data_IF_740497003134
#
_entry.id   IF_740497003134
#
_cell.length_a   1.000
_cell.length_b   1.000
_cell.length_c   1.000
_cell.angle_alpha   90.00
_cell.angle_beta   90.00
_cell.angle_gamma   90.00
#
_symmetry.space_group_name_H-M   'P 1'
#
loop_
_entity.id
_entity.type
_entity.pdbx_description
1 polymer ?
#
# COMPACT_ATOMS: atom_id res chain seq x y z
N UNK A 1 9.86 9.10 -2.36
CA UNK A 1 9.37 8.85 -1.45
C UNK A 1 8.37 8.53 -0.47
N UNK A 2 7.12 8.04 -0.85
CA UNK A 2 5.78 8.33 -0.35
C UNK A 2 6.13 8.12 1.34
N UNK A 3 6.77 7.38 1.54
CA UNK A 3 6.54 6.84 3.37
C UNK A 3 7.44 7.93 4.24
N UNK A 4 8.49 8.85 3.56
CA UNK A 4 9.36 9.77 4.64
C UNK A 4 8.94 10.93 4.70
N UNK A 5 8.79 11.55 3.41
CA UNK A 5 8.54 12.94 3.87
C UNK A 5 6.60 13.37 3.33
N UNK A 6 6.11 14.17 3.82
CA UNK A 6 5.32 14.77 3.61
C UNK A 6 4.75 14.94 1.61
N UNK A 7 4.09 14.19 1.39
CA UNK A 7 3.62 14.53 0.36
C UNK A 7 3.22 16.72 -0.11
N UNK A 8 2.73 17.16 0.95
CA UNK A 8 2.46 18.33 1.37
C UNK A 8 3.78 19.48 0.65
N UNK A 9 5.02 19.12 0.79
CA UNK A 9 5.78 19.71 0.09
C UNK A 9 6.49 19.95 -0.99
N UNK A 10 5.43 19.61 -2.26
CA UNK A 10 5.61 19.00 -3.37
C UNK A 10 4.00 19.42 -3.87
N UNK A 11 3.47 18.86 -3.47
CA UNK A 11 1.57 19.20 -3.86
C UNK A 11 0.92 19.46 -2.75
N UNK A 12 -0.07 20.57 -3.11
CA UNK A 12 -1.11 21.41 -2.24
C UNK A 12 -1.54 20.50 -1.66
N UNK A 13 -1.73 20.84 -0.18
CA UNK A 13 -2.75 20.22 0.79
C UNK A 13 -4.41 19.98 0.47
N UNK A 14 -4.82 18.88 -0.08
CA UNK A 14 -6.48 19.05 -0.30
C UNK A 14 -6.50 18.80 -1.83
N UNK A 15 -5.32 19.60 -2.38
CA UNK A 15 -5.69 19.62 -3.89
C UNK A 15 -6.30 18.25 -5.08
N UNK A 16 -5.76 17.59 -4.56
CA UNK A 16 -6.22 16.35 -5.47
C UNK A 16 -7.53 15.65 -4.97
N UNK A 17 -8.12 15.86 -6.67
CA UNK A 17 -9.32 14.55 -6.92
C UNK A 17 -9.80 12.98 -6.44
N UNK A 18 -8.51 12.68 -6.93
CA UNK A 18 -8.57 10.95 -7.14
C UNK A 18 -6.34 10.86 -7.54
N UNK A 19 -6.49 9.86 -6.35
CA UNK A 19 -5.27 8.91 -6.41
C UNK A 19 -5.06 7.63 -6.26
N UNK A 20 -4.42 7.41 -7.39
CA UNK A 20 -3.87 5.87 -7.57
C UNK A 20 -2.66 5.17 -7.03
N UNK A 21 -3.15 3.77 -6.11
CA UNK A 21 -2.00 3.22 -5.16
C UNK A 21 -2.01 1.90 -5.80
N UNK A 22 -1.18 1.35 -7.16
CA UNK A 22 -1.13 0.05 -7.68
C UNK A 22 0.01 -0.51 -7.69
N UNK A 23 0.07 -1.76 -6.93
CA UNK A 23 1.50 -2.18 -6.78
C UNK A 23 2.08 -1.66 -5.85
N UNK A 24 2.14 -0.36 -4.76
CA UNK A 24 2.49 0.12 -3.86
C UNK A 24 2.66 -0.11 -2.69
N UNK A 25 1.73 -0.37 -1.76
CA UNK A 25 1.92 -0.74 -0.67
C UNK A 25 2.86 -1.88 -0.31
N UNK A 26 2.57 -2.97 -0.83
CA UNK A 26 3.25 -3.83 -0.70
C UNK A 26 4.68 -3.95 -0.57
N UNK A 27 5.70 -3.22 -1.45
CA UNK A 27 6.59 -2.65 -1.57
C UNK A 27 7.12 -2.02 -0.37
N UNK A 28 6.49 -1.35 0.10
CA UNK A 28 6.95 -0.73 1.44
C UNK A 28 6.34 -1.75 2.30
N UNK A 29 8.07 -1.13 3.46
CA UNK A 29 7.48 -2.00 4.87
C UNK A 29 6.54 -1.55 5.96
N UNK A 30 6.16 -2.84 6.71
CA UNK A 30 4.86 -2.75 7.78
C UNK A 30 4.93 -1.60 7.82
N UNK A 31 6.28 -1.38 8.96
CA UNK A 31 5.86 0.18 9.75
C UNK A 31 5.61 1.27 8.81
N UNK A 32 5.59 1.62 7.86
CA UNK A 32 6.04 2.40 6.97
C UNK A 32 4.49 2.75 5.90
N UNK A 33 3.68 1.81 6.06
CA UNK A 33 2.37 1.45 5.81
C UNK A 33 1.61 2.70 5.81
N UNK A 34 1.24 2.24 7.08
CA UNK A 34 0.43 3.95 7.56
C UNK A 34 0.83 5.40 6.98
N UNK A 35 2.19 5.57 7.44
CA UNK A 35 3.16 7.31 6.60
C UNK A 35 2.41 6.93 5.27
N UNK A 36 2.52 6.25 4.44
CA UNK A 36 2.30 6.69 3.21
C UNK A 36 0.89 6.40 3.07
N UNK A 37 0.11 5.84 3.74
CA UNK A 37 -1.38 6.09 3.35
C UNK A 37 -1.95 7.62 3.99
N UNK A 38 -1.16 8.05 5.19
CA UNK A 38 -1.21 9.20 5.44
C UNK A 38 -0.79 10.27 4.78
N UNK A 39 0.04 10.12 4.05
CA UNK A 39 0.66 11.43 3.20
C UNK A 39 -0.16 11.54 1.84
N UNK A 40 -0.66 10.41 0.98
CA UNK A 40 -1.37 10.00 0.68
C UNK A 40 -3.27 10.76 0.78
N UNK A 41 -3.49 10.50 1.66
CA UNK A 41 -4.91 11.35 2.42
C UNK A 41 -4.63 12.73 2.55
N UNK A 42 -3.29 13.39 3.07
CA UNK A 42 -3.27 14.92 3.22
C UNK A 42 -3.71 15.51 1.74
N UNK A 43 -2.76 14.99 1.10
CA UNK A 43 -3.05 15.69 -0.57
C UNK A 43 -4.47 15.46 -1.05
N UNK A 44 -5.51 14.38 -0.99
CA UNK A 44 -6.57 14.23 -1.74
C UNK A 44 -7.99 15.37 -0.61
N UNK A 45 -9.01 15.71 -1.76
CA UNK A 45 -9.43 16.51 -1.15
C UNK A 45 -10.39 15.86 -0.27
N UNK A 46 -10.41 16.83 0.93
CA UNK A 46 -11.51 16.14 1.94
C UNK A 46 -13.04 15.80 1.71
N UNK A 47 -13.54 14.42 1.88
CA UNK A 47 -15.27 14.29 1.81
C UNK A 47 -15.38 14.03 0.41
N UNK A 48 -14.43 14.66 -0.48
CA UNK A 48 -14.72 14.21 -2.44
C UNK A 48 -13.73 13.39 -2.60
N UNK A 49 -12.78 13.83 -1.97
CA UNK A 49 -11.72 12.80 -2.28
C UNK A 49 -11.27 11.01 -2.36
N UNK A 50 -10.80 10.88 -3.82
CA UNK A 50 -10.90 9.11 -3.97
C UNK A 50 -9.67 8.35 -4.05
N UNK A 51 -8.89 7.52 -3.15
CA UNK A 51 -7.95 6.76 -3.61
C UNK A 51 -8.49 5.02 -4.33
N UNK A 52 -8.04 5.29 -5.72
CA UNK A 52 -8.24 3.93 -5.66
C UNK A 52 -6.91 2.60 -5.92
N UNK A 53 -7.24 1.79 -5.31
CA UNK A 53 -6.26 0.93 -4.80
C UNK A 53 -6.20 -0.36 -5.07
N UNK A 54 -5.41 -0.98 -5.15
CA UNK A 54 -4.84 -2.28 -5.96
C UNK A 54 -3.73 -3.11 -5.59
N UNK A 55 -3.53 -3.69 -4.76
CA UNK A 55 -2.43 -4.34 -4.23
C UNK A 55 -2.16 -6.28 -3.95
N UNK A 56 -1.74 -7.02 -4.23
CA UNK A 56 -1.60 -8.59 -3.79
C UNK A 56 -2.11 -8.90 -2.41
N UNK A 57 -3.66 -9.89 -2.94
CA UNK A 57 -3.87 -9.91 -2.02
C UNK A 57 -3.69 -11.55 -1.01
N UNK A 58 -3.80 -12.02 0.01
CA UNK A 58 -4.13 -13.64 0.36
C UNK A 58 -4.27 -14.83 -0.93
N UNK A 59 -3.80 -16.00 -1.31
CA UNK A 59 -4.24 -16.72 -2.02
C UNK A 59 -4.31 -16.40 -3.24
N UNK A 60 -3.48 -15.40 -3.88
CA UNK A 60 -3.59 -14.79 -5.33
C UNK A 60 -2.52 -15.98 -6.04
N UNK A 61 -3.06 -16.00 -7.24
CA UNK A 61 -2.31 -16.64 -8.07
C UNK A 61 -0.96 -16.41 -8.32
N UNK A 62 -0.15 -14.95 -7.61
CA UNK A 62 1.13 -14.58 -8.01
C UNK A 62 1.75 -14.71 -6.79
N UNK A 63 1.02 -15.43 -5.59
CA UNK A 63 1.76 -16.30 -4.02
C UNK A 63 1.57 -17.42 -4.36
N UNK A 64 1.00 -18.30 -4.73
CA UNK A 64 1.16 -19.74 -5.49
C UNK A 64 2.61 -19.53 -6.38
N UNK A 65 2.56 -18.75 -6.96
CA UNK A 65 3.15 -18.80 -8.09
C UNK A 65 4.89 -18.34 -7.48
N UNK A 66 4.97 -18.25 -6.55
CA UNK A 66 6.19 -17.33 -6.07
C UNK A 66 6.52 -18.37 -5.09
N UNK A 67 5.92 -19.18 -4.21
CA UNK A 67 5.90 -20.30 -3.33
C UNK A 67 6.76 -21.10 -4.15
N UNK A 68 6.31 -21.65 -5.53
CA UNK A 68 6.28 -22.82 -6.56
C UNK A 68 7.75 -22.78 -7.29
N UNK A 69 8.12 -20.62 -7.23
CA UNK A 69 9.22 -20.86 -7.70
C UNK A 69 10.47 -20.49 -6.79
N UNK A 70 10.68 -21.03 -5.40
CA UNK A 70 11.32 -20.85 -4.55
C UNK A 70 11.51 -19.07 -4.48
N UNK A 71 10.89 -18.33 -4.32
CA UNK A 71 10.66 -16.67 -3.57
C UNK A 71 11.37 -16.83 -2.49
N UNK A 72 12.00 -16.11 -1.91
CA UNK A 72 12.46 -16.39 -0.76
C UNK A 72 11.57 -15.69 0.44
N UNK A 73 10.83 -15.98 1.37
CA UNK A 73 9.84 -15.50 2.61
C UNK A 73 10.64 -15.43 3.21
N UNK A 74 10.47 -13.85 3.53
CA UNK A 74 11.24 -12.87 4.15
C UNK A 74 10.00 -12.82 5.97
N UNK A 75 8.99 -13.30 5.34
CA UNK A 75 8.57 -13.39 6.92
C UNK A 75 6.72 -13.55 6.68
N UNK A 76 5.95 -13.42 7.60
CA UNK A 76 4.71 -14.09 7.41
C UNK A 76 4.31 -13.26 6.05
N UNK A 77 3.22 -13.44 5.07
CA UNK A 77 2.85 -12.77 4.38
C UNK A 77 3.74 -12.02 3.86
N UNK A 78 5.07 -12.12 4.03
CA UNK A 78 5.88 -11.37 2.95
C UNK A 78 7.27 -11.96 2.41
N UNK A 79 7.45 -11.27 1.30
CA UNK A 79 8.13 -12.18 0.38
C UNK A 79 9.09 -11.21 -0.46
N UNK A 80 10.44 -11.93 -0.58
CA UNK A 80 11.31 -11.49 -1.94
C UNK A 80 11.29 -12.14 -3.21
N UNK A 81 11.23 -11.09 -4.44
CA UNK A 81 10.93 -11.91 -5.36
C UNK A 81 12.65 -11.61 -5.96
N UNK A 82 13.16 -12.50 -7.02
CA UNK A 82 14.38 -12.61 -7.74
C UNK A 82 14.89 -11.32 -8.21
N UNK A 83 14.08 -10.07 -8.45
CA UNK A 83 14.81 -9.14 -8.42
C UNK A 83 15.08 -8.36 -7.25
N UNK A 84 14.90 -8.80 -6.54
CA UNK A 84 15.16 -8.28 -4.79
C UNK A 84 13.98 -7.63 -4.34
N UNK A 85 12.77 -6.99 -5.27
CA UNK A 85 11.24 -6.45 -5.12
C UNK A 85 10.88 -7.48 -4.02
N UNK A 86 10.45 -6.53 -2.63
CA UNK A 86 9.80 -6.86 -1.75
C UNK A 86 8.27 -7.25 -2.24
N UNK A 87 7.37 -7.90 -1.79
CA UNK A 87 5.75 -7.93 -1.52
C UNK A 87 5.35 -8.59 -0.47
N UNK A 88 4.73 -8.22 -0.16
CA UNK A 88 3.24 -8.52 1.18
C UNK A 88 2.34 -8.82 0.18
N UNK A 89 1.40 -9.45 0.89
CA UNK A 89 -0.01 -10.03 0.75
C UNK A 89 -0.84 -9.73 1.41
N UNK A 90 -1.56 -9.17 1.37
CA UNK A 90 -3.16 -8.45 2.24
C UNK A 90 -3.84 -9.80 2.25
N UNK A 91 -4.52 -9.79 3.79
CA UNK A 91 -6.03 -9.80 3.91
C UNK A 91 -7.06 -8.37 3.80
N UNK A 92 -8.01 -8.73 3.49
CA UNK A 92 -8.53 -8.01 2.80
C UNK A 92 -9.35 -6.92 3.95
N UNK A 93 -9.34 -7.54 5.27
CA UNK A 93 -10.12 -7.11 6.40
C UNK A 93 -8.98 -6.47 7.22
N UNK A 94 -7.25 -6.98 6.93
CA UNK A 94 -6.26 -6.08 7.65
C UNK A 94 -6.03 -4.60 7.35
N UNK A 95 -6.04 -4.71 5.83
CA UNK A 95 -6.12 -3.61 4.56
C UNK A 95 -7.14 -2.84 5.06
N UNK A 96 -8.68 -2.23 5.09
CA UNK A 96 -9.55 -2.19 5.48
C UNK A 96 -9.47 -1.07 6.50
N UNK A 97 -8.86 -2.25 7.46
CA UNK A 97 -8.81 -1.53 9.05
C UNK A 97 -7.79 -0.56 8.77
N UNK A 98 -6.63 -0.51 7.95
CA UNK A 98 -5.70 0.16 7.90
C UNK A 98 -5.69 1.48 7.48
N UNK A 99 -6.38 1.67 6.38
CA UNK A 99 -6.82 2.33 5.77
C UNK A 99 -7.70 3.38 6.44
N UNK A 100 -9.02 2.73 7.45
CA UNK A 100 -9.75 3.38 8.11
C UNK A 100 -9.13 3.94 8.97
N UNK A 101 -7.91 3.91 9.59
CA UNK A 101 -7.38 4.37 10.68
C UNK A 101 -6.68 5.26 10.53
N UNK A 102 -6.77 5.89 9.20
CA UNK A 102 -5.73 6.66 8.16
C UNK A 102 -7.19 7.47 7.93
N UNK A 103 -8.26 7.36 8.54
CA UNK A 103 -9.47 8.25 7.65
C UNK A 103 -10.31 8.01 6.83
N UNK A 104 -9.75 7.00 5.81
CA UNK A 104 -10.70 6.83 4.64
C UNK A 104 -11.89 6.20 4.95
N UNK A 105 -13.09 6.04 4.17
CA UNK A 105 -14.01 5.19 4.27
C UNK A 105 -14.21 4.07 2.77
N UNK A 106 -13.89 2.94 3.45
CA UNK A 106 -13.67 2.06 2.41
C UNK A 106 -14.74 1.19 2.36
#
# INVERSE_FOLDING_TARGET
DITSFPLTRHILPYSVDVATMIFVLSAVSRGAMASAIRNVAAVLRPGSGKLLFRDYCMGDLAQKRLEVRGGRQLGERFFARGDGTRCFYFLEQELREMFEQEGFRC
#
